data_IF_310240877245
#
_entry.id   IF_310240877245
#
_cell.length_a   1.000
_cell.length_b   1.000
_cell.length_c   1.000
_cell.angle_alpha   90.00
_cell.angle_beta   90.00
_cell.angle_gamma   90.00
#
_symmetry.space_group_name_H-M   'P 1'
#
loop_
_entity.id
_entity.type
_entity.pdbx_description
1 polymer ?
#
# COMPACT_ATOMS: atom_id res chain seq x y z
N UNK A 1 -0.53 26.02 31.43
CA UNK A 1 0.12 24.76 30.54
C UNK A 1 -0.92 24.57 29.49
N UNK A 2 -0.74 25.32 28.09
CA UNK A 2 -1.26 25.54 26.92
C UNK A 2 -0.94 24.06 25.99
N UNK A 3 -1.70 22.77 26.13
CA UNK A 3 -1.18 21.82 25.72
C UNK A 3 -1.27 22.02 24.36
N UNK A 4 -0.62 21.74 23.37
CA UNK A 4 -0.44 21.42 21.93
C UNK A 4 -1.37 20.41 21.38
N UNK A 5 -1.85 20.50 20.35
CA UNK A 5 -3.08 19.23 20.27
C UNK A 5 -1.97 18.41 19.18
N UNK A 6 -1.35 17.51 19.69
CA UNK A 6 -0.65 16.81 19.19
C UNK A 6 -1.83 15.56 18.08
N UNK A 7 -1.55 15.11 17.49
CA UNK A 7 -2.50 14.13 16.58
C UNK A 7 -2.14 12.64 16.91
N UNK A 8 -2.58 11.98 17.84
CA UNK A 8 -2.60 10.90 18.55
C UNK A 8 -2.36 10.24 17.39
N UNK A 9 -1.20 8.90 17.53
CA UNK A 9 -1.00 7.80 16.37
C UNK A 9 -1.53 6.59 17.35
N UNK A 10 -2.74 5.97 16.76
CA UNK A 10 -3.78 4.56 16.98
C UNK A 10 -3.02 3.57 16.57
N UNK A 11 -2.69 2.60 17.74
CA UNK A 11 -2.31 1.43 17.60
C UNK A 11 -3.52 0.21 17.62
N UNK A 12 -3.23 -0.54 17.33
CA UNK A 12 -4.27 -1.45 17.26
C UNK A 12 -4.15 -2.13 18.45
N UNK A 13 -4.89 -2.72 18.90
CA UNK A 13 -4.99 -3.23 20.57
C UNK A 13 -4.45 -4.63 20.47
N UNK A 14 -4.91 -5.10 19.74
CA UNK A 14 -4.04 -6.53 19.20
C UNK A 14 -2.68 -6.64 19.02
N UNK A 15 -1.91 -5.09 18.80
CA UNK A 15 -0.09 -5.50 18.89
C UNK A 15 0.37 -5.49 19.73
N UNK A 16 -0.17 -5.71 21.06
CA UNK A 16 -0.15 -5.43 22.35
C UNK A 16 0.08 -6.99 22.67
N UNK A 17 -0.87 -7.52 22.37
CA UNK A 17 -0.63 -9.63 22.51
C UNK A 17 0.72 -9.89 22.52
N UNK A 18 1.31 -10.63 23.01
CA UNK A 18 2.72 -10.96 23.15
C UNK A 18 3.10 -11.71 22.53
N UNK A 19 2.46 -12.52 21.75
CA UNK A 19 2.94 -13.27 20.40
C UNK A 19 3.16 -12.60 19.36
N UNK A 20 2.07 -11.36 19.24
CA UNK A 20 1.85 -10.43 18.47
C UNK A 20 3.63 -9.23 18.53
N UNK A 21 3.59 -9.33 19.61
CA UNK A 21 4.48 -8.29 19.70
C UNK A 21 5.91 -8.94 19.86
N UNK A 22 5.96 -10.08 20.02
CA UNK A 22 6.76 -11.13 19.75
C UNK A 22 7.51 -11.52 18.36
N UNK A 23 6.40 -11.36 17.21
CA UNK A 23 7.08 -11.45 16.10
C UNK A 23 7.18 -9.90 15.09
N UNK A 24 6.99 -8.54 15.80
CA UNK A 24 7.03 -7.57 15.53
C UNK A 24 8.54 -6.89 15.93
N UNK A 25 9.13 -7.65 16.96
CA UNK A 25 10.24 -7.32 17.50
C UNK A 25 11.39 -7.94 16.69
N UNK A 26 10.58 -9.62 16.44
CA UNK A 26 11.67 -10.15 15.60
C UNK A 26 11.91 -9.13 14.18
N UNK A 27 10.61 -8.75 13.69
CA UNK A 27 11.32 -8.16 12.10
C UNK A 27 11.81 -7.28 12.37
N UNK A 28 11.51 -6.17 13.53
CA UNK A 28 11.82 -4.70 13.44
C UNK A 28 13.56 -5.51 13.31
N UNK A 29 13.86 -6.10 13.91
CA UNK A 29 15.33 -6.67 14.22
C UNK A 29 15.97 -7.02 12.98
N UNK A 30 15.26 -8.34 11.92
CA UNK A 30 15.51 -8.63 10.64
C UNK A 30 15.50 -7.19 9.55
N UNK A 31 14.45 -5.71 9.58
CA UNK A 31 14.33 -5.21 8.80
C UNK A 31 15.78 -4.17 8.81
N UNK A 32 16.81 -4.43 9.79
CA UNK A 32 18.27 -3.41 9.81
C UNK A 32 19.18 -4.19 8.06
N UNK A 33 18.83 -5.70 8.35
CA UNK A 33 19.52 -7.01 7.89
C UNK A 33 19.05 -6.84 6.08
N UNK A 34 18.09 -6.48 5.41
CA UNK A 34 17.27 -6.50 4.63
C UNK A 34 17.80 -5.31 3.40
N UNK A 35 18.36 -5.80 2.36
CA UNK A 35 18.74 -5.06 0.94
C UNK A 35 17.18 -4.57 0.39
N UNK A 36 17.12 -2.98 0.76
CA UNK A 36 16.03 -2.47 0.34
C UNK A 36 15.62 -2.44 -1.14
N UNK A 37 16.68 -2.90 -1.98
CA UNK A 37 17.01 -2.88 -3.20
C UNK A 37 16.34 -3.93 -4.31
N UNK A 38 16.27 -4.86 -2.95
CA UNK A 38 16.02 -6.48 -2.99
C UNK A 38 13.99 -6.40 -2.42
N UNK A 39 13.28 -5.19 -1.78
CA UNK A 39 12.30 -5.73 -1.15
C UNK A 39 11.06 -4.98 -2.21
N UNK A 40 9.98 -6.02 -1.97
CA UNK A 40 9.05 -5.69 -3.08
C UNK A 40 7.75 -5.52 -2.34
N UNK A 41 7.15 -4.77 -1.59
CA UNK A 41 5.60 -4.90 -0.64
C UNK A 41 4.73 -4.71 -1.72
N UNK A 42 3.60 -6.00 -1.90
CA UNK A 42 2.34 -5.57 -2.26
C UNK A 42 1.10 -5.52 -0.94
N UNK A 43 0.42 -4.77 -1.51
CA UNK A 43 -0.95 -4.73 -1.24
C UNK A 43 -2.53 -4.21 -1.78
N UNK A 44 -3.22 -3.99 -1.26
CA UNK A 44 -4.43 -3.98 -1.92
C UNK A 44 -5.05 -2.58 -1.23
N UNK A 45 -5.86 -1.54 -1.63
CA UNK A 45 -6.19 -0.56 -1.31
C UNK A 45 -7.47 -0.16 -2.31
N UNK A 46 -8.70 0.01 -1.61
CA UNK A 46 -9.86 0.51 -2.27
C UNK A 46 -9.92 1.99 -2.65
N UNK A 47 -10.53 2.09 -3.62
CA UNK A 47 -10.68 2.95 -4.72
C UNK A 47 -12.28 3.75 -5.06
N UNK A 48 -12.51 4.75 -4.61
CA UNK A 48 -14.00 4.33 -4.60
C UNK A 48 -14.51 5.91 -5.50
N UNK A 49 -15.60 5.76 -6.65
CA UNK A 49 -15.65 6.82 -7.85
C UNK A 49 -16.94 8.46 -6.72
N UNK A 50 -17.33 8.08 -5.56
CA UNK A 50 -17.53 8.86 -4.86
C UNK A 50 -16.18 9.50 -3.99
N UNK A 51 -15.19 9.37 -4.05
CA UNK A 51 -14.08 10.08 -3.23
C UNK A 51 -14.02 11.68 -3.33
N UNK A 52 -14.04 12.26 -2.92
CA UNK A 52 -13.67 14.24 -2.46
C UNK A 52 -12.78 14.61 -1.27
N UNK A 53 -12.46 15.32 -1.33
CA UNK A 53 -11.25 15.74 -0.87
C UNK A 53 -11.67 16.20 0.57
N UNK A 54 -11.14 15.86 1.62
CA UNK A 54 -11.46 16.07 3.08
C UNK A 54 -10.93 17.01 3.63
N UNK A 55 -10.34 17.84 2.73
CA UNK A 55 -10.33 19.30 3.81
C UNK A 55 -9.72 20.39 2.21
N UNK A 56 -9.75 21.18 2.70
CA UNK A 56 -9.79 22.30 1.61
C UNK A 56 -9.26 23.83 2.36
N UNK A 57 -9.63 24.82 1.63
CA UNK A 57 -8.83 25.85 2.04
C UNK A 57 -10.32 27.41 2.39
N UNK A 58 -10.45 27.53 2.71
CA UNK A 58 -11.41 28.60 2.65
C UNK A 58 -11.43 30.43 3.77
N UNK A 59 -12.14 30.71 3.92
CA UNK A 59 -12.44 31.96 4.77
C UNK A 59 -12.03 31.48 5.90
N UNK A 60 -11.42 32.47 6.82
CA UNK A 60 -11.05 31.76 8.42
C UNK A 60 -12.88 31.75 8.90
N UNK A 61 -13.38 31.47 9.67
CA UNK A 61 -14.60 31.16 10.78
C UNK A 61 -15.66 30.88 9.84
N UNK A 62 -15.45 30.53 8.46
CA UNK A 62 -16.37 30.26 7.25
C UNK A 62 -16.64 28.87 7.38
N UNK A 63 -17.36 27.74 7.37
CA UNK A 63 -17.66 26.09 6.94
C UNK A 63 -17.12 25.76 5.42
N UNK A 64 -16.52 25.60 4.88
CA UNK A 64 -16.18 24.90 3.47
C UNK A 64 -17.11 24.44 3.03
N UNK A 65 -17.97 24.56 1.97
CA UNK A 65 -18.82 23.87 0.96
C UNK A 65 -18.58 23.00 0.46
N UNK A 66 -18.72 21.50 0.09
CA UNK A 66 -18.29 20.70 -1.09
C UNK A 66 -19.37 19.96 -1.45
N UNK A 67 -19.26 19.45 -2.65
CA UNK A 67 -20.14 18.55 -3.21
C UNK A 67 -19.96 17.60 -3.27
N UNK A 68 -20.30 16.08 -3.13
CA UNK A 68 -20.01 14.74 -3.43
C UNK A 68 -21.04 14.06 -3.89
N UNK A 69 -20.81 13.18 -4.47
CA UNK A 69 -22.22 12.44 -5.31
C UNK A 69 -22.99 12.01 -4.20
N UNK A 70 -24.57 11.40 -4.33
CA UNK A 70 -25.32 11.17 -3.25
C UNK A 70 -25.74 10.36 -4.46
N UNK A 71 -25.84 8.76 -3.62
CA UNK A 71 -26.36 7.54 -4.82
C UNK A 71 -25.40 6.80 -5.11
N UNK A 72 -25.61 6.06 -6.21
CA UNK A 72 -24.58 4.18 -6.65
C UNK A 72 -23.32 4.53 -6.93
N UNK A 73 -21.93 4.74 -6.04
CA UNK A 73 -20.56 4.69 -6.21
C UNK A 73 -20.07 3.02 -6.49
N UNK A 74 -19.56 2.91 -7.36
CA UNK A 74 -18.71 2.09 -7.53
C UNK A 74 -17.51 2.18 -6.42
N UNK A 75 -17.07 0.79 -5.77
CA UNK A 75 -15.61 0.72 -5.34
C UNK A 75 -14.70 -0.18 -6.36
N UNK A 76 -13.54 0.34 -6.90
CA UNK A 76 -12.13 -0.61 -7.78
C UNK A 76 -11.54 -0.82 -6.24
N UNK A 77 -11.03 -1.97 -6.57
CA UNK A 77 -9.66 -2.60 -5.73
C UNK A 77 -8.56 -2.13 -6.77
N UNK A 78 -7.28 -1.59 -6.11
CA UNK A 78 -6.54 -1.23 -7.01
C UNK A 78 -5.23 -1.99 -5.88
N UNK A 79 -4.24 -2.48 -6.84
CA UNK A 79 -2.95 -3.19 -6.58
C UNK A 79 -1.87 -2.49 -7.20
N UNK A 80 -0.92 -3.20 -6.11
CA UNK A 80 0.10 -2.45 -6.41
C UNK A 80 1.43 -3.16 -6.01
N UNK A 81 2.68 -2.59 -6.30
CA UNK A 81 4.10 -3.47 -5.88
C UNK A 81 5.14 -2.22 -5.83
N UNK A 82 5.32 -2.01 -4.33
CA UNK A 82 6.33 -0.91 -4.04
C UNK A 82 7.42 -1.59 -3.98
N UNK A 83 8.69 -0.49 -4.69
CA UNK A 83 9.93 -0.97 -4.39
C UNK A 83 10.68 0.24 -3.90
N UNK A 84 12.18 0.22 -3.96
CA UNK A 84 12.92 1.52 -3.40
C UNK A 84 12.50 2.37 -4.46
N UNK A 85 12.66 2.01 -5.72
CA UNK A 85 12.81 3.11 -6.58
C UNK A 85 11.47 3.36 -7.30
N UNK A 86 10.57 2.62 -7.57
CA UNK A 86 9.50 2.97 -8.03
C UNK A 86 8.32 1.64 -7.18
N UNK A 87 7.30 2.72 -7.81
CA UNK A 87 5.75 1.61 -7.31
C UNK A 87 5.20 0.93 -8.89
N UNK A 88 5.59 -0.22 -8.88
CA UNK A 88 5.20 -1.20 -9.85
C UNK A 88 3.65 -2.11 -9.81
N UNK A 89 3.72 -2.58 -11.28
CA UNK A 89 2.54 -3.76 -11.22
C UNK A 89 1.29 -2.87 -10.92
N UNK A 90 1.28 -1.83 -11.17
CA UNK A 90 -0.50 -1.11 -11.01
C UNK A 90 -1.34 -2.34 -11.47
N UNK A 91 -2.32 -2.87 -11.14
CA UNK A 91 -3.83 -3.04 -11.28
C UNK A 91 -4.63 -2.65 -10.60
N UNK A 92 -6.24 -2.49 -11.18
CA UNK A 92 -6.88 -2.27 -10.88
C UNK A 92 -8.66 -3.31 -11.54
N UNK A 93 -9.20 -3.51 -10.76
CA UNK A 93 -10.11 -4.46 -10.97
C UNK A 93 -11.71 -3.88 -10.18
N UNK A 94 -13.02 -3.89 -11.41
CA UNK A 94 -14.07 -3.34 -10.49
C UNK A 94 -14.62 -3.86 -9.83
N UNK A 95 -14.55 -3.60 -8.52
CA UNK A 95 -15.38 -4.35 -7.17
C UNK A 95 -14.20 -5.28 -6.65
N UNK A 96 -14.72 -6.03 -5.38
CA UNK A 96 -14.03 -6.47 -4.34
C UNK A 96 -13.43 -8.03 -5.61
N UNK A 97 -12.04 -8.12 -4.98
CA UNK A 97 -11.10 -9.63 -5.86
C UNK A 97 -11.32 -11.10 -5.18
N UNK A 98 -11.42 -11.74 -5.42
CA UNK A 98 -11.23 -13.26 -4.93
C UNK A 98 -10.06 -13.54 -5.03
N UNK A 99 -9.89 -14.66 -4.61
CA UNK A 99 -8.56 -15.50 -4.53
C UNK A 99 -8.19 -15.75 -5.76
N UNK A 100 -8.43 -15.84 -6.70
CA UNK A 100 -8.03 -16.00 -8.24
C UNK A 100 -7.68 -14.67 -8.68
N UNK A 101 -8.53 -13.99 -8.60
CA UNK A 101 -8.15 -12.54 -9.31
C UNK A 101 -6.42 -12.12 -8.66
N UNK A 102 -6.21 -12.29 -7.23
CA UNK A 102 -5.36 -11.89 -6.87
C UNK A 102 -3.85 -12.77 -7.59
N UNK A 103 -4.48 -13.83 -7.11
CA UNK A 103 -3.48 -15.42 -8.29
C UNK A 103 -3.09 -14.40 -9.99
N UNK A 104 -4.09 -14.47 -10.10
CA UNK A 104 -3.83 -13.71 -11.51
C UNK A 104 -3.24 -12.41 -11.72
N UNK A 105 -3.51 -11.92 -10.67
CA UNK A 105 -2.67 -10.56 -10.42
C UNK A 105 -1.26 -10.86 -10.15
N UNK A 106 -0.72 -11.67 -9.09
CA UNK A 106 0.79 -12.22 -9.16
C UNK A 106 1.28 -12.85 -10.48
N UNK A 107 0.51 -13.80 -11.35
CA UNK A 107 1.29 -14.57 -12.12
C UNK A 107 1.47 -13.29 -13.61
N UNK A 108 0.26 -12.42 -13.59
CA UNK A 108 0.04 -11.64 -14.98
C UNK A 108 1.04 -10.62 -14.48
N UNK A 109 0.86 -9.89 -13.58
CA UNK A 109 1.37 -8.59 -13.41
C UNK A 109 2.78 -8.14 -12.48
N UNK A 110 2.50 -9.24 -11.57
CA UNK A 110 3.70 -9.02 -10.08
C UNK A 110 5.13 -9.97 -10.77
N UNK A 111 4.89 -11.24 -11.29
CA UNK A 111 6.21 -12.38 -11.81
C UNK A 111 6.64 -11.63 -12.78
N UNK A 112 6.23 -10.83 -13.56
CA UNK A 112 7.59 -10.45 -14.78
C UNK A 112 8.30 -9.37 -14.18
N UNK A 113 7.40 -9.01 -13.14
CA UNK A 113 8.51 -7.47 -12.86
C UNK A 113 9.66 -7.67 -11.59
N UNK A 114 9.59 -9.26 -11.08
CA UNK A 114 10.22 -9.76 -9.85
C UNK A 114 11.81 -9.78 -10.58
N UNK A 115 12.78 -10.01 -10.06
CA UNK A 115 14.42 -10.69 -10.24
C UNK A 115 14.56 -11.70 -9.41
N UNK A 116 15.41 -12.28 -9.68
CA UNK A 116 15.87 -13.59 -8.95
C UNK A 116 16.63 -13.18 -7.46
N UNK A 117 16.49 -13.49 -6.35
CA UNK A 117 16.71 -12.56 -5.17
C UNK A 117 16.02 -11.54 -4.17
N UNK A 118 14.65 -11.25 -5.68
CA UNK A 118 13.84 -10.79 -4.54
C UNK A 118 12.85 -10.62 -3.64
N UNK A 119 12.82 -10.04 -2.11
CA UNK A 119 11.46 -10.54 -1.32
C UNK A 119 10.06 -9.83 -1.53
N UNK A 120 9.37 -10.25 -2.02
CA UNK A 120 7.78 -10.04 -1.90
C UNK A 120 7.47 -10.03 -0.16
N UNK A 121 6.99 -9.44 -0.04
CA UNK A 121 6.64 -8.43 1.55
C UNK A 121 5.00 -8.25 1.46
N UNK A 122 4.11 -9.41 1.92
CA UNK A 122 3.00 -8.77 1.90
C UNK A 122 1.97 -9.19 3.57
N UNK A 123 0.99 -8.54 3.56
CA UNK A 123 -0.14 -8.57 4.48
C UNK A 123 -0.55 -10.36 4.62
N UNK A 124 -1.40 -10.73 5.80
CA UNK A 124 -1.52 -12.10 6.02
C UNK A 124 -2.75 -12.17 5.07
N UNK A 125 -2.48 -13.40 4.18
CA UNK A 125 -3.20 -13.76 3.12
C UNK A 125 -3.82 -15.39 3.16
N UNK A 126 -4.99 -15.86 3.19
CA UNK A 126 -5.48 -16.98 3.27
C UNK A 126 -4.50 -18.29 3.18
N UNK A 127 -4.73 -18.87 4.16
CA UNK A 127 -3.62 -20.70 4.25
C UNK A 127 -3.21 -20.93 2.22
N UNK A 128 -4.63 -20.98 2.17
CA UNK A 128 -4.90 -22.00 0.48
C UNK A 128 -4.07 -20.50 -0.17
N UNK A 129 -4.63 -19.56 -0.46
CA UNK A 129 -4.26 -18.81 -1.57
C UNK A 129 -2.46 -18.79 -1.38
N UNK A 130 -2.14 -18.85 -0.06
CA UNK A 130 -0.58 -18.36 0.24
C UNK A 130 0.17 -19.36 -0.70
N UNK A 131 -0.22 -20.43 -0.55
CA UNK A 131 0.51 -21.61 -1.38
C UNK A 131 0.87 -21.19 -2.87
N UNK A 132 -0.62 -21.23 -3.57
CA UNK A 132 -0.50 -20.93 -4.84
C UNK A 132 0.48 -19.31 -5.21
N UNK A 133 0.51 -18.50 -4.63
CA UNK A 133 1.25 -17.46 -4.78
C UNK A 133 2.73 -17.48 -3.98
N UNK A 134 2.81 -18.38 -3.56
CA UNK A 134 4.23 -18.50 -3.05
C UNK A 134 4.78 -19.62 -3.99
N UNK A 135 4.23 -20.42 -4.99
CA UNK A 135 4.86 -21.24 -6.08
C UNK A 135 5.35 -20.09 -7.27
N UNK A 136 4.42 -19.37 -7.41
CA UNK A 136 4.12 -18.58 -8.55
C UNK A 136 5.39 -17.98 -8.31
N UNK A 137 5.55 -17.51 -6.98
CA UNK A 137 6.85 -16.27 -6.43
C UNK A 137 8.50 -17.22 -6.50
N UNK A 138 7.89 -18.51 -5.83
CA UNK A 138 9.44 -19.11 -6.42
C UNK A 138 10.04 -19.48 -7.30
N UNK A 139 9.14 -19.55 -8.65
CA UNK A 139 9.75 -20.10 -9.96
C UNK A 139 10.17 -18.81 -10.64
N UNK A 140 9.69 -17.47 -10.12
CA UNK A 140 10.48 -16.56 -10.52
C UNK A 140 12.16 -16.44 -10.09
N UNK A 141 12.18 -16.95 -8.86
CA UNK A 141 13.36 -16.84 -8.30
C UNK A 141 13.50 -16.29 -6.95
N UNK A 142 12.50 -15.53 -6.65
CA UNK A 142 11.91 -14.68 -5.32
C UNK A 142 11.38 -14.91 -4.35
N UNK A 143 11.00 -14.81 -2.86
CA UNK A 143 10.77 -14.98 -1.72
C UNK A 143 9.49 -14.57 -1.34
N UNK A 144 8.96 -15.20 -0.72
CA UNK A 144 7.27 -14.23 -0.16
C UNK A 144 7.93 -14.49 1.21
N UNK A 145 7.49 -13.39 1.88
CA UNK A 145 7.72 -13.27 3.32
C UNK A 145 5.90 -12.85 3.65
N UNK A 146 5.79 -12.51 4.99
CA UNK A 146 4.63 -12.43 5.59
C UNK A 146 5.45 -10.90 6.29
N UNK A 147 4.20 -9.84 6.72
CA UNK A 147 4.41 -9.05 7.66
C UNK A 147 3.76 -9.71 8.99
N UNK A 148 4.41 -9.14 10.19
CA UNK A 148 3.34 -9.65 11.40
C UNK A 148 2.01 -8.86 11.37
N UNK A 149 1.10 -9.76 11.89
CA UNK A 149 -0.14 -8.97 12.22
C UNK A 149 -0.01 -8.18 12.36
N UNK A 150 -1.21 -6.70 12.15
CA UNK A 150 -1.67 -6.01 12.37
C UNK A 150 -0.28 -4.44 12.39
N UNK A 151 -0.23 -4.49 11.34
CA UNK A 151 1.63 -3.82 11.22
C UNK A 151 1.80 -3.29 10.06
N UNK A 152 0.38 -2.34 9.74
CA UNK A 152 0.43 -1.33 8.85
C UNK A 152 1.99 0.13 8.69
N UNK A 153 2.01 -0.06 10.02
CA UNK A 153 3.07 0.80 10.21
C UNK A 153 4.66 0.38 9.44
N UNK A 154 4.56 -0.66 9.35
CA UNK A 154 5.57 -2.13 8.67
C UNK A 154 5.51 -2.18 7.12
N UNK A 155 4.48 -1.38 6.78
CA UNK A 155 3.92 -1.56 4.93
C UNK A 155 4.45 -0.21 4.57
N UNK A 156 5.45 -0.04 4.16
CA UNK A 156 5.79 1.39 3.25
C UNK A 156 4.34 1.78 2.07
N UNK A 157 3.89 0.49 1.34
CA UNK A 157 3.02 1.20 0.47
C UNK A 157 1.78 1.32 0.78
N UNK A 158 0.99 1.51 2.12
CA UNK A 158 0.18 1.85 2.64
C UNK A 158 0.63 3.68 2.52
N UNK A 159 1.77 4.13 2.44
CA UNK A 159 2.22 5.81 2.42
C UNK A 159 2.39 5.89 1.05
N UNK A 160 2.62 5.18 0.53
CA UNK A 160 2.23 5.88 -1.00
C UNK A 160 0.42 5.75 -2.12
N UNK A 161 0.16 4.37 -1.51
CA UNK A 161 -1.59 4.52 -0.89
C UNK A 161 -2.19 5.51 -0.55
N UNK A 162 -1.53 6.02 0.29
CA UNK A 162 -2.28 7.16 1.24
C UNK A 162 -1.93 8.05 0.17
N UNK A 163 -0.93 8.48 -0.43
CA UNK A 163 -1.13 9.72 -1.53
C UNK A 163 -1.56 9.77 -2.78
N UNK A 164 -2.07 8.26 -3.12
CA UNK A 164 -2.51 8.11 -4.39
C UNK A 164 -4.13 8.73 -4.09
N UNK A 165 -4.69 7.65 -2.82
CA UNK A 165 -5.94 8.10 -2.53
C UNK A 165 -6.32 9.71 -2.45
N UNK A 166 -5.02 10.58 -1.91
CA UNK A 166 -5.14 12.19 -1.64
C UNK A 166 -5.05 13.11 -3.15
N UNK A 167 -4.42 12.36 -4.26
CA UNK A 167 -4.82 12.72 -5.42
C UNK A 167 -5.95 12.13 -5.99
N UNK A 168 -5.82 11.30 -5.95
CA UNK A 168 -7.78 10.57 -6.24
C UNK A 168 -8.86 11.61 -5.85
N UNK A 169 -8.67 11.64 -4.70
CA UNK A 169 -9.85 12.62 -4.01
C UNK A 169 -9.72 14.08 -4.52
N UNK A 170 -8.68 14.06 -5.08
CA UNK A 170 -8.91 16.02 -6.08
C UNK A 170 -9.33 16.17 -6.89
N UNK A 171 -8.89 15.13 -7.43
CA UNK A 171 -9.02 14.77 -9.50
C UNK A 171 -10.93 14.39 -9.10
N UNK A 172 -11.71 13.95 -8.03
CA UNK A 172 -12.91 13.51 -8.13
C UNK A 172 -13.52 12.83 -9.18
N UNK A 173 -12.52 12.18 -9.94
CA UNK A 173 -13.14 11.41 -11.31
C UNK A 173 -14.43 10.32 -11.12
N UNK A 174 -15.24 10.07 -11.84
CA UNK A 174 -16.66 9.63 -11.54
C UNK A 174 -16.96 8.51 -12.41
N UNK A 175 -16.06 8.21 -12.95
CA UNK A 175 -16.70 6.76 -14.18
C UNK A 175 -15.23 6.16 -13.76
N UNK A 176 -15.78 4.76 -13.85
CA UNK A 176 -14.33 3.94 -13.65
C UNK A 176 -13.35 4.02 -15.12
N UNK A 177 -13.52 4.64 -16.16
CA UNK A 177 -12.56 4.70 -17.33
C UNK A 177 -11.89 5.84 -16.65
N UNK A 178 -12.27 7.05 -16.37
CA UNK A 178 -11.65 8.05 -15.94
C UNK A 178 -10.41 7.91 -14.55
N UNK A 179 -11.00 6.80 -13.99
CA UNK A 179 -10.86 6.67 -12.52
C UNK A 179 -9.15 5.66 -13.24
N UNK A 180 -9.37 4.86 -13.75
CA UNK A 180 -8.45 3.44 -14.02
C UNK A 180 -7.28 4.66 -14.88
N UNK A 181 -8.09 5.80 -15.59
CA UNK A 181 -6.18 6.15 -16.84
C UNK A 181 -5.89 7.10 -15.70
N UNK A 182 -6.71 7.88 -14.62
CA UNK A 182 -5.88 8.82 -13.98
C UNK A 182 -5.28 8.41 -13.04
N UNK A 183 -5.68 6.88 -12.68
CA UNK A 183 -4.70 6.12 -11.86
C UNK A 183 -3.07 5.96 -12.40
N UNK A 184 -3.33 6.01 -13.69
CA UNK A 184 -2.34 5.25 -14.48
C UNK A 184 -1.49 6.22 -14.78
N UNK A 185 -1.62 7.50 -14.62
CA UNK A 185 -1.29 8.80 -15.07
C UNK A 185 -0.08 8.86 -13.01
N UNK A 186 -1.04 8.98 -12.47
CA UNK A 186 -0.59 9.32 -10.82
C UNK A 186 0.81 8.00 -11.08
N UNK A 187 0.52 7.01 -10.85
CA UNK A 187 1.70 5.83 -10.89
C UNK A 187 2.56 6.47 -11.30
N UNK A 188 2.77 7.17 -12.52
CA UNK A 188 4.31 7.39 -13.33
C UNK A 188 4.52 8.44 -12.07
N UNK A 189 4.01 9.64 -11.65
CA UNK A 189 4.43 10.81 -11.23
C UNK A 189 5.20 10.34 -9.77
N UNK A 190 5.32 9.29 -9.08
CA UNK A 190 5.56 9.06 -8.16
C UNK A 190 7.30 8.53 -7.91
N UNK A 191 7.89 9.49 -7.40
CA UNK A 191 9.53 9.42 -7.54
C UNK A 191 9.94 8.47 -7.52
N UNK A 192 10.95 8.03 -7.66
CA UNK A 192 12.30 6.89 -6.99
C UNK A 192 12.95 7.99 -5.94
N UNK A 193 12.88 8.63 -5.37
CA UNK A 193 14.11 9.33 -4.12
C UNK A 193 12.48 9.32 -3.15
N UNK A 194 11.34 9.32 -3.94
CA UNK A 194 9.92 9.33 -2.48
C UNK A 194 10.34 7.90 -2.05
N UNK A 195 9.93 7.03 -3.34
CA UNK A 195 9.70 5.69 -3.08
C UNK A 195 10.88 5.28 -2.27
N UNK A 196 12.12 5.41 -1.86
CA UNK A 196 13.05 4.75 -1.25
C UNK A 196 12.98 5.55 0.13
N UNK A 197 12.47 7.28 0.02
CA UNK A 197 11.46 7.79 1.33
C UNK A 197 10.41 6.87 2.40
N UNK A 198 9.81 5.85 1.56
CA UNK A 198 8.82 5.12 2.63
C UNK A 198 9.29 4.09 2.87
N UNK A 199 10.27 3.76 2.44
CA UNK A 199 10.89 2.62 2.82
C UNK A 199 11.85 2.85 3.85
N UNK A 200 12.01 3.97 3.90
CA UNK A 200 13.18 4.78 5.05
C UNK A 200 11.72 5.02 6.39
N UNK A 201 11.27 5.59 6.17
CA UNK A 201 9.65 5.74 6.98
C UNK A 201 9.40 4.45 7.69
N UNK A 202 9.55 3.28 7.17
CA UNK A 202 8.98 2.27 7.69
C UNK A 202 9.85 1.16 8.46
N UNK A 203 11.41 1.54 8.12
CA UNK A 203 12.40 1.19 9.15
C UNK A 203 12.92 0.27 8.32
N UNK A 204 12.84 0.13 6.93
CA UNK A 204 14.04 -0.20 5.97
C UNK A 204 15.35 0.82 5.41
N UNK A 205 15.34 1.48 6.30
CA UNK A 205 16.68 2.36 5.65
C UNK A 205 18.47 1.30 5.75
N UNK A 206 18.86 1.77 4.66
CA UNK A 206 20.33 0.57 4.94
C UNK A 206 21.16 1.66 5.78
N UNK A 207 21.39 0.88 7.10
CA UNK A 207 22.66 1.01 7.75
C UNK A 207 23.80 0.87 6.40
N UNK A 208 24.29 2.15 5.66
CA UNK A 208 25.27 2.22 4.66
C UNK A 208 26.40 1.50 6.05
N UNK A 209 26.74 0.85 6.60
CA UNK A 209 28.36 0.38 6.93
C UNK A 209 29.11 0.05 5.84
#
# INVERSE_FOLDING_TARGET
MRGCASKKTLFALEQARADIARRRTRWRTLQHHLDPGRLVFIDETWIKTNMTPIRGWGPRGKRLRAFAPHGHWRTLTFLGALRCDRLTAPCVFDGPINGQCFLAYVEQQLVPVLKPGDIVIMDNLGSHKAAAVRRAIKAAGARLWFLPPYSPDLNPIEQAFSKIKHWMRLAQKRTIKDTWQHVGTLVQTIQPEECANYLSNAGYASVKT
#
